data_IF_227041532174
#
_entry.id   IF_227041532174
#
_cell.length_a   1.000
_cell.length_b   1.000
_cell.length_c   1.000
_cell.angle_alpha   90.00
_cell.angle_beta   90.00
_cell.angle_gamma   90.00
#
_symmetry.space_group_name_H-M   'P 1'
#
loop_
_entity.id
_entity.type
_entity.pdbx_description
1 polymer ?
#
# COMPACT_ATOMS: atom_id res chain seq x y z
N UNK A 1 -62.78 -22.52 -18.11
CA UNK A 1 -61.45 -24.10 -17.04
C UNK A 1 -61.58 -23.49 -16.07
N UNK A 2 -61.56 -24.33 -15.09
CA UNK A 2 -61.55 -24.25 -13.62
C UNK A 2 -60.50 -25.07 -13.30
N UNK A 3 -59.28 -24.51 -12.58
CA UNK A 3 -58.20 -25.58 -12.69
C UNK A 3 -58.31 -26.26 -10.94
N UNK A 4 -58.73 -26.98 -10.60
CA UNK A 4 -59.01 -27.68 -9.76
C UNK A 4 -57.25 -27.53 -8.35
N UNK A 5 -57.64 -27.53 -7.34
CA UNK A 5 -56.22 -27.36 -6.58
C UNK A 5 -55.46 -25.84 -7.33
N UNK A 6 -55.98 -24.96 -7.62
CA UNK A 6 -55.38 -23.67 -7.91
C UNK A 6 -54.23 -23.42 -7.08
N UNK A 7 -53.06 -23.90 -7.11
CA UNK A 7 -51.70 -23.19 -5.88
C UNK A 7 -51.91 -24.64 -5.15
N UNK A 8 -52.35 -25.33 -5.35
CA UNK A 8 -52.46 -26.84 -4.08
C UNK A 8 -51.24 -27.87 -5.39
N UNK A 9 -50.06 -28.58 -4.90
CA UNK A 9 -49.25 -29.73 -5.42
C UNK A 9 -50.32 -31.09 -5.87
N UNK A 10 -50.39 -31.45 -6.91
CA UNK A 10 -51.24 -32.36 -6.89
C UNK A 10 -49.81 -33.87 -7.48
N UNK A 11 -49.96 -34.19 -6.92
CA UNK A 11 -49.93 -35.99 -6.62
C UNK A 11 -50.46 -37.00 -7.31
N UNK A 12 -50.15 -37.69 -8.43
CA UNK A 12 -50.65 -38.84 -9.01
C UNK A 12 -49.80 -40.28 -8.25
N UNK A 13 -50.63 -41.34 -8.50
CA UNK A 13 -50.01 -42.58 -8.26
C UNK A 13 -49.57 -43.31 -9.29
N UNK A 14 -48.79 -44.35 -9.80
CA UNK A 14 -48.65 -44.96 -11.11
C UNK A 14 -49.28 -46.60 -10.48
N UNK A 15 -49.37 -47.42 -10.75
CA UNK A 15 -49.96 -48.66 -10.73
C UNK A 15 -48.66 -49.31 -10.00
N UNK A 16 -47.20 -49.02 -10.39
CA UNK A 16 -46.67 -49.34 -9.14
C UNK A 16 -46.59 -49.39 -8.25
N UNK A 17 -47.13 -48.00 -7.79
CA UNK A 17 -47.23 -47.39 -6.59
C UNK A 17 -46.38 -46.30 -6.17
N UNK A 18 -45.70 -46.17 -7.45
CA UNK A 18 -44.67 -44.79 -7.21
C UNK A 18 -45.74 -43.25 -7.56
N UNK A 19 -45.25 -42.24 -6.74
CA UNK A 19 -45.78 -40.75 -6.69
C UNK A 19 -45.28 -40.07 -8.36
N UNK A 20 -45.79 -39.57 -8.82
CA UNK A 20 -45.05 -38.55 -9.90
C UNK A 20 -46.00 -37.10 -9.55
N UNK A 21 -45.68 -36.15 -9.41
CA UNK A 21 -46.55 -34.42 -9.69
C UNK A 21 -47.68 -34.54 -11.34
N UNK A 22 -48.73 -33.88 -10.66
CA UNK A 22 -49.33 -33.94 -11.81
C UNK A 22 -50.15 -32.74 -11.91
N UNK A 23 -50.56 -32.05 -12.86
CA UNK A 23 -52.01 -30.89 -12.93
C UNK A 23 -53.13 -31.61 -13.72
N UNK A 24 -53.80 -30.98 -12.92
CA UNK A 24 -55.47 -31.67 -13.71
C UNK A 24 -55.99 -30.25 -13.93
N UNK A 25 -57.36 -30.58 -14.97
CA UNK A 25 -58.07 -29.61 -15.03
C UNK A 25 -58.93 -30.03 -15.61
N UNK A 26 -60.47 -29.40 -14.72
CA UNK A 26 -61.50 -30.08 -15.02
C UNK A 26 -62.47 -28.83 -16.01
N UNK A 27 -62.86 -29.65 -17.37
CA UNK A 27 -64.06 -28.69 -18.03
C UNK A 27 -65.27 -29.52 -17.92
N UNK A 28 -66.67 -28.66 -18.08
CA UNK A 28 -67.85 -29.41 -18.27
C UNK A 28 -68.21 -29.01 -19.41
N UNK A 29 -68.79 -29.76 -20.41
CA UNK A 29 -69.49 -29.51 -21.37
C UNK A 29 -70.65 -30.65 -21.75
N UNK A 30 -71.52 -29.93 -22.40
CA UNK A 30 -72.94 -30.54 -22.76
C UNK A 30 -72.91 -31.13 -23.80
N UNK A 31 -73.53 -32.83 -24.39
CA UNK A 31 -74.03 -33.17 -25.27
C UNK A 31 -75.43 -33.87 -25.59
N UNK A 32 -75.95 -33.60 -25.79
CA UNK A 32 -77.71 -34.29 -25.93
C UNK A 32 -78.26 -33.84 -24.74
N UNK A 33 -78.05 -32.56 -23.99
CA UNK A 33 -78.78 -32.19 -23.03
C UNK A 33 -78.86 -32.88 -22.05
N UNK A 34 -77.56 -33.79 -21.97
CA UNK A 34 -76.29 -34.36 -20.34
C UNK A 34 -75.28 -33.29 -20.72
N UNK A 35 -75.51 -33.50 -19.23
CA UNK A 35 -73.80 -32.52 -18.85
C UNK A 35 -72.33 -33.62 -18.31
N UNK A 36 -71.49 -33.47 -19.07
CA UNK A 36 -70.65 -34.47 -19.19
C UNK A 36 -69.39 -33.38 -18.31
N UNK A 37 -68.13 -34.12 -17.17
CA UNK A 37 -66.56 -33.42 -16.81
C UNK A 37 -65.79 -34.53 -17.72
N UNK A 38 -65.05 -33.34 -18.25
CA UNK A 38 -63.85 -33.95 -18.83
C UNK A 38 -63.00 -33.44 -17.98
N UNK A 39 -62.15 -34.74 -16.86
CA UNK A 39 -61.02 -34.55 -16.32
C UNK A 39 -59.31 -34.57 -17.33
N UNK A 40 -58.59 -33.32 -17.50
CA UNK A 40 -57.13 -34.04 -18.09
C UNK A 40 -56.10 -33.69 -16.96
N UNK A 41 -55.64 -34.75 -17.07
CA UNK A 41 -54.86 -34.85 -15.84
C UNK A 41 -53.08 -34.97 -16.86
N UNK A 42 -52.13 -34.10 -16.34
CA UNK A 42 -50.68 -33.77 -17.18
C UNK A 42 -49.50 -34.24 -16.50
N UNK A 43 -48.51 -35.41 -16.79
CA UNK A 43 -47.78 -35.71 -15.62
C UNK A 43 -46.56 -34.45 -16.03
N UNK A 44 -46.07 -33.94 -15.29
CA UNK A 44 -45.27 -32.48 -15.25
C UNK A 44 -43.95 -33.03 -14.46
N UNK A 45 -43.76 -34.15 -14.50
CA UNK A 45 -42.65 -34.71 -13.61
C UNK A 45 -41.17 -34.40 -14.18
N UNK A 46 -41.12 -34.19 -15.79
CA UNK A 46 -39.79 -33.44 -16.15
C UNK A 46 -40.08 -31.96 -16.15
N UNK A 47 -41.19 -30.94 -16.51
CA UNK A 47 -41.35 -29.80 -16.14
C UNK A 47 -40.55 -29.37 -14.81
N UNK A 48 -41.25 -30.38 -13.60
CA UNK A 48 -40.98 -29.76 -12.11
C UNK A 48 -39.21 -30.35 -11.82
N UNK A 49 -38.76 -31.22 -12.40
CA UNK A 49 -37.48 -31.51 -12.45
C UNK A 49 -36.37 -30.11 -13.07
N UNK A 50 -36.94 -29.77 -14.01
CA UNK A 50 -36.01 -28.87 -14.81
C UNK A 50 -36.01 -27.76 -14.42
N UNK A 51 -36.96 -27.23 -13.14
CA UNK A 51 -37.32 -25.78 -12.96
C UNK A 51 -36.73 -26.13 -11.25
N UNK A 52 -36.64 -26.81 -11.08
CA UNK A 52 -35.43 -27.02 -9.62
C UNK A 52 -33.89 -27.65 -10.22
N UNK A 53 -33.57 -28.01 -11.37
CA UNK A 53 -32.23 -27.68 -11.71
C UNK A 53 -32.04 -26.32 -12.08
N UNK A 54 -32.93 -25.78 -12.71
CA UNK A 54 -32.34 -24.75 -12.75
C UNK A 54 -32.13 -23.40 -11.76
N UNK A 55 -33.60 -23.55 -10.43
CA UNK A 55 -33.15 -22.92 -9.49
C UNK A 55 -32.18 -23.25 -8.68
N UNK A 56 -31.53 -24.38 -8.85
CA UNK A 56 -30.29 -24.68 -8.06
C UNK A 56 -29.01 -24.08 -8.37
N UNK A 57 -28.90 -23.80 -10.44
CA UNK A 57 -28.19 -23.41 -11.05
C UNK A 57 -27.60 -22.08 -10.41
N UNK A 58 -29.05 -21.86 -10.75
CA UNK A 58 -29.57 -19.88 -10.63
C UNK A 58 -28.85 -19.43 -8.76
N UNK A 59 -29.30 -20.50 -7.74
CA UNK A 59 -28.54 -19.81 -6.69
C UNK A 59 -27.01 -20.62 -6.39
N UNK A 60 -26.73 -21.53 -7.09
CA UNK A 60 -24.97 -21.47 -7.24
C UNK A 60 -24.24 -20.40 -7.87
N UNK A 61 -25.14 -20.12 -8.88
CA UNK A 61 -24.23 -19.47 -10.01
C UNK A 61 -24.61 -17.58 -9.34
N UNK A 62 -25.37 -17.46 -7.92
CA UNK A 62 -25.25 -16.24 -7.46
C UNK A 62 -24.51 -15.82 -6.16
N UNK A 63 -24.55 -17.54 -5.98
CA UNK A 63 -23.08 -17.53 -4.69
C UNK A 63 -21.91 -17.03 -5.04
N UNK A 64 -21.76 -18.04 -6.79
CA UNK A 64 -20.43 -17.50 -7.32
C UNK A 64 -19.79 -16.18 -7.71
N UNK A 65 -20.79 -15.74 -8.14
CA UNK A 65 -21.00 -14.07 -8.50
C UNK A 65 -20.83 -13.45 -7.11
N UNK A 66 -21.41 -13.20 -6.05
CA UNK A 66 -21.14 -12.45 -5.03
C UNK A 66 -19.63 -12.81 -4.58
N UNK A 67 -19.19 -14.52 -4.10
CA UNK A 67 -17.85 -14.45 -3.67
C UNK A 67 -16.61 -13.70 -4.41
N UNK A 68 -17.37 -13.93 -5.81
CA UNK A 68 -16.15 -13.66 -6.78
C UNK A 68 -16.10 -12.01 -7.21
N UNK A 69 -17.07 -11.34 -6.92
CA UNK A 69 -17.01 -10.08 -6.68
C UNK A 69 -16.44 -9.85 -5.38
N UNK A 70 -16.84 -10.11 -4.60
CA UNK A 70 -15.91 -10.02 -2.76
C UNK A 70 -14.00 -10.26 -3.51
N UNK A 71 -14.12 -11.20 -3.57
CA UNK A 71 -12.26 -11.45 -4.10
C UNK A 71 -12.06 -10.26 -4.75
N UNK A 72 -12.32 -9.96 -5.82
CA UNK A 72 -12.32 -8.98 -6.93
C UNK A 72 -12.05 -7.38 -5.94
N UNK A 73 -13.17 -7.13 -4.89
CA UNK A 73 -13.10 -6.01 -4.43
C UNK A 73 -11.48 -5.93 -3.66
N UNK A 74 -11.42 -6.83 -2.96
CA UNK A 74 -10.33 -7.18 -1.80
C UNK A 74 -8.82 -7.14 -2.95
N UNK A 75 -9.18 -7.65 -3.61
CA UNK A 75 -8.00 -7.58 -4.86
C UNK A 75 -7.55 -5.93 -5.57
N UNK A 76 -8.54 -5.03 -5.77
CA UNK A 76 -8.75 -3.87 -6.23
C UNK A 76 -8.29 -2.91 -5.32
N UNK A 77 -8.59 -3.15 -3.77
CA UNK A 77 -8.30 -2.63 -2.94
C UNK A 77 -6.78 -2.54 -2.36
N UNK A 78 -6.43 -3.85 -2.33
CA UNK A 78 -4.99 -4.58 -1.93
C UNK A 78 -3.94 -3.66 -3.22
N UNK A 79 -4.26 -3.80 -4.04
CA UNK A 79 -3.88 -3.19 -5.41
C UNK A 79 -3.74 -1.82 -5.45
N UNK A 80 -4.84 -1.20 -5.32
CA UNK A 80 -4.76 0.53 -4.73
C UNK A 80 -3.84 0.53 -3.82
N UNK A 81 -4.23 0.55 -2.70
CA UNK A 81 -2.97 0.40 -1.46
C UNK A 81 -1.52 0.28 -1.97
N UNK A 82 -0.97 -0.55 -2.47
CA UNK A 82 0.11 -0.82 -2.58
C UNK A 82 0.67 0.08 -4.00
N UNK A 83 -0.52 0.43 -4.96
CA UNK A 83 0.12 1.87 -5.85
C UNK A 83 -0.09 2.89 -5.16
N UNK A 84 -0.60 3.57 -4.58
CA UNK A 84 -0.73 4.55 -3.82
C UNK A 84 0.68 4.42 -2.55
N UNK A 85 1.35 3.11 -2.15
CA UNK A 85 2.57 3.45 -1.50
C UNK A 85 4.03 3.35 -2.40
N UNK A 86 3.65 2.82 -3.50
CA UNK A 86 4.74 3.32 -4.60
C UNK A 86 4.81 4.95 -5.38
N UNK A 87 3.97 5.26 -5.48
CA UNK A 87 3.82 6.66 -5.84
C UNK A 87 4.74 7.40 -4.72
N UNK A 88 4.10 7.22 -3.54
CA UNK A 88 4.61 8.00 -2.48
C UNK A 88 6.03 7.94 -2.67
N UNK A 89 7.03 6.35 -2.36
CA UNK A 89 8.14 6.27 -2.55
C UNK A 89 8.98 7.00 -3.99
N UNK A 90 8.15 6.67 -4.75
CA UNK A 90 8.60 7.51 -6.22
C UNK A 90 8.50 8.42 -6.30
N UNK A 91 7.98 9.66 -5.36
CA UNK A 91 7.89 10.88 -5.13
C UNK A 91 8.85 11.39 -4.31
N UNK A 92 9.03 10.62 -3.27
CA UNK A 92 10.14 10.74 -2.18
C UNK A 92 11.46 10.76 -2.38
N UNK A 93 11.84 10.04 -3.41
CA UNK A 93 13.00 9.59 -4.99
C UNK A 93 13.03 10.32 -5.47
N UNK A 94 12.30 10.85 -6.30
CA UNK A 94 12.32 12.05 -7.12
C UNK A 94 12.84 12.83 -6.43
N UNK A 95 12.28 13.77 -5.78
CA UNK A 95 12.62 14.76 -4.74
C UNK A 95 14.17 14.39 -4.21
N UNK A 96 14.35 13.23 -3.75
CA UNK A 96 15.86 13.32 -3.57
C UNK A 96 16.91 13.44 -4.37
N UNK A 97 16.61 12.83 -5.37
CA UNK A 97 17.62 13.13 -6.63
C UNK A 97 17.89 14.11 -6.90
N UNK A 98 16.51 15.04 -7.01
CA UNK A 98 16.40 16.53 -7.12
C UNK A 98 17.60 17.25 -6.45
N UNK A 99 17.04 16.67 -4.75
CA UNK A 99 18.09 17.60 -3.66
C UNK A 99 19.01 17.09 -3.67
N UNK A 100 19.70 16.09 -4.34
CA UNK A 100 21.16 15.64 -4.24
C UNK A 100 21.81 16.77 -5.42
N UNK A 101 20.99 16.40 -6.41
CA UNK A 101 22.02 17.04 -7.89
C UNK A 101 22.16 18.75 -7.34
N UNK A 102 21.61 19.18 -6.79
CA UNK A 102 22.11 20.43 -6.03
C UNK A 102 22.51 20.98 -5.51
N UNK A 103 22.57 19.65 -4.42
CA UNK A 103 24.01 19.88 -3.35
C UNK A 103 25.01 18.87 -3.97
N UNK A 104 25.30 18.80 -5.14
CA UNK A 104 26.48 18.32 -5.40
C UNK A 104 26.95 19.67 -6.44
N UNK A 105 26.13 19.90 -7.45
CA UNK A 105 26.64 20.96 -8.46
C UNK A 105 27.23 22.15 -7.72
N UNK A 106 26.82 22.98 -6.45
CA UNK A 106 27.00 24.43 -5.80
C UNK A 106 28.70 23.88 -5.43
N UNK A 107 28.95 23.01 -4.77
CA UNK A 107 30.31 22.34 -3.77
C UNK A 107 31.31 21.77 -5.49
N UNK A 108 30.89 21.19 -6.37
CA UNK A 108 30.88 20.86 -7.86
C UNK A 108 31.56 22.42 -8.46
N UNK A 109 30.87 23.60 -8.86
CA UNK A 109 31.03 24.85 -9.29
C UNK A 109 32.05 25.38 -8.39
N UNK A 110 31.55 25.69 -6.92
CA UNK A 110 32.99 26.55 -6.21
C UNK A 110 34.72 25.79 -6.53
N UNK A 111 34.57 23.84 -6.21
CA UNK A 111 35.73 23.51 -6.83
C UNK A 111 36.15 23.78 -8.06
N UNK A 112 35.54 23.91 -9.28
CA UNK A 112 35.85 24.10 -10.16
C UNK A 112 36.43 25.63 -10.82
N UNK A 113 35.58 26.75 -9.92
CA UNK A 113 36.10 28.34 -9.86
C UNK A 113 37.37 28.36 -9.45
N UNK A 114 37.89 27.80 -8.03
CA UNK A 114 39.17 27.54 -7.68
C UNK A 114 40.45 27.36 -8.21
N UNK A 115 39.55 25.92 -9.18
CA UNK A 115 40.65 25.42 -9.75
C UNK A 115 40.91 26.71 -11.25
N UNK A 116 40.25 26.88 -11.72
CA UNK A 116 40.36 28.04 -12.63
C UNK A 116 41.21 28.82 -12.44
N UNK A 117 40.96 29.50 -10.62
CA UNK A 117 41.60 30.92 -10.17
C UNK A 117 42.85 30.47 -9.87
N UNK A 118 43.63 28.88 -9.48
CA UNK A 118 44.85 28.39 -9.33
C UNK A 118 45.47 27.97 -10.40
N UNK A 119 45.15 27.69 -11.88
CA UNK A 119 45.44 27.58 -12.79
C UNK A 119 46.01 29.27 -13.46
N UNK A 120 45.48 30.13 -12.66
CA UNK A 120 45.72 31.57 -13.75
C UNK A 120 46.92 32.26 -12.83
N UNK A 121 47.50 31.61 -11.31
CA UNK A 121 48.31 32.32 -10.73
C UNK A 121 49.77 31.27 -10.87
N UNK A 122 50.11 30.41 -11.95
CA UNK A 122 50.81 29.81 -12.41
C UNK A 122 52.54 30.68 -12.77
N UNK A 123 52.88 31.73 -12.21
CA UNK A 123 53.84 32.10 -12.59
C UNK A 123 54.76 32.83 -11.36
N UNK A 124 54.02 32.39 -9.98
CA UNK A 124 54.86 32.85 -8.99
C UNK A 124 54.53 31.27 -7.86
N UNK A 125 55.81 30.76 -7.66
CA UNK A 125 55.50 30.08 -6.82
C UNK A 125 55.40 30.39 -5.02
N UNK A 126 54.94 31.17 -4.52
CA UNK A 126 54.70 31.82 -3.45
C UNK A 126 53.38 32.76 -3.40
N UNK A 127 52.63 32.32 -4.46
CA UNK A 127 51.25 33.19 -4.03
C UNK A 127 50.28 32.13 -2.87
N UNK A 128 50.03 33.07 -2.00
CA UNK A 128 49.39 32.41 -0.61
C UNK A 128 47.86 32.05 -0.78
N UNK A 129 47.63 33.09 -2.03
CA UNK A 129 46.14 32.80 -2.64
C UNK A 129 45.82 31.50 -3.03
N UNK A 130 46.70 30.53 -3.94
CA UNK A 130 46.96 29.40 -4.52
C UNK A 130 46.56 28.46 -2.97
N UNK A 131 47.03 28.46 -1.63
CA UNK A 131 47.02 27.86 -0.74
C UNK A 131 45.30 27.73 -0.32
N UNK A 132 44.83 29.14 -0.10
CA UNK A 132 43.53 29.33 0.36
C UNK A 132 42.21 28.79 -0.56
N UNK A 133 43.15 28.49 -2.10
CA UNK A 133 41.82 28.26 -2.99
C UNK A 133 41.65 26.22 -3.08
N UNK A 134 42.94 26.18 -2.67
CA UNK A 134 43.68 24.26 -2.65
C UNK A 134 42.70 24.33 -1.19
N UNK A 135 42.72 25.18 0.33
CA UNK A 135 41.67 24.70 1.32
C UNK A 135 40.28 24.76 0.98
N UNK A 136 39.87 25.82 -0.01
CA UNK A 136 38.35 25.97 -0.30
C UNK A 136 37.83 24.72 -0.86
N UNK A 137 38.65 24.20 -2.03
CA UNK A 137 38.43 22.96 -2.33
C UNK A 137 38.43 21.52 -1.69
N UNK A 138 39.48 21.37 -0.79
CA UNK A 138 39.60 20.38 0.23
C UNK A 138 38.16 20.51 1.14
N UNK A 139 37.59 21.64 1.62
CA UNK A 139 36.70 21.43 2.52
C UNK A 139 35.36 21.39 1.54
N UNK A 140 35.16 22.02 0.20
CA UNK A 140 33.71 21.05 -0.66
C UNK A 140 33.78 19.63 -1.23
N UNK A 141 35.24 19.09 -1.17
CA UNK A 141 35.42 18.18 -1.52
C UNK A 141 34.73 16.94 -0.08
N UNK A 142 35.31 17.45 1.04
CA UNK A 142 35.26 16.39 2.83
C UNK A 142 33.11 17.04 2.51
N UNK A 143 32.53 18.39 2.10
CA UNK A 143 31.34 18.47 1.96
C UNK A 143 30.35 17.58 0.98
N UNK A 144 31.05 17.39 -0.04
CA UNK A 144 30.70 16.14 -1.06
C UNK A 144 30.74 14.66 -0.47
N UNK A 145 32.05 14.36 0.04
CA UNK A 145 31.76 13.31 0.70
C UNK A 145 30.93 13.01 1.88
N UNK A 146 30.44 13.84 2.67
CA UNK A 146 29.38 13.91 3.39
C UNK A 146 28.33 13.10 3.21
N UNK A 147 27.44 13.76 1.81
CA UNK A 147 26.33 14.05 1.46
C UNK A 147 26.26 12.80 0.60
N UNK A 148 27.43 12.07 -0.05
CA UNK A 148 27.59 10.64 -0.56
C UNK A 148 27.21 9.75 0.72
N UNK A 149 27.58 9.83 2.25
CA UNK A 149 27.92 8.85 3.01
C UNK A 149 26.52 8.57 3.66
N UNK A 150 26.12 10.18 3.22
CA UNK A 150 24.20 10.21 4.24
C UNK A 150 23.71 9.49 3.04
N UNK A 151 23.86 9.66 1.87
CA UNK A 151 23.10 8.80 0.88
C UNK A 151 23.16 6.88 0.95
N UNK A 152 24.75 6.59 1.06
CA UNK A 152 25.08 5.42 1.89
C UNK A 152 23.96 4.81 3.16
N UNK A 153 23.91 5.34 3.47
CA UNK A 153 23.07 4.97 4.83
C UNK A 153 21.72 5.01 4.98
N UNK A 154 21.29 5.92 4.37
CA UNK A 154 19.84 6.09 3.64
C UNK A 154 19.71 4.63 2.55
N UNK A 155 20.61 3.94 1.89
CA UNK A 155 20.10 3.25 0.86
C UNK A 155 20.22 2.04 1.98
N UNK A 156 21.34 1.74 2.63
CA UNK A 156 21.07 0.71 3.90
C UNK A 156 20.12 0.83 4.54
N UNK A 157 19.26 1.73 5.10
CA UNK A 157 18.10 1.33 5.39
C UNK A 157 16.92 1.36 5.30
N UNK A 158 16.95 1.40 3.38
CA UNK A 158 16.07 1.10 2.48
C UNK A 158 16.06 -0.37 1.92
N UNK A 159 16.93 -0.97 2.26
CA UNK A 159 17.80 -2.49 2.14
C UNK A 159 17.18 -3.60 3.45
N UNK A 160 16.35 -2.81 4.68
CA UNK A 160 17.26 -3.10 5.48
C UNK A 160 18.03 -3.67 6.39
N UNK A 161 18.94 -3.10 5.81
CA UNK A 161 20.49 -3.94 6.59
C UNK A 161 20.93 -3.00 7.67
N UNK A 162 20.36 -1.89 7.97
CA UNK A 162 19.82 -1.13 9.33
C UNK A 162 19.99 -2.07 10.06
N UNK A 163 20.47 -2.90 11.28
CA UNK A 163 20.28 -3.21 12.33
C UNK A 163 20.58 -2.17 13.35
N UNK A 164 18.88 -2.48 14.34
CA UNK A 164 18.52 -1.37 15.05
C UNK A 164 19.00 -2.28 16.58
N UNK A 165 19.94 -1.56 17.52
CA UNK A 165 20.83 -2.14 18.65
C UNK A 165 20.01 -0.98 19.37
N UNK A 166 19.03 -1.63 20.52
CA UNK A 166 18.57 -0.51 21.47
C UNK A 166 19.64 -0.70 22.97
N UNK A 167 19.78 0.77 23.33
CA UNK A 167 20.94 0.54 24.66
C UNK A 167 20.18 1.84 25.40
N UNK A 168 19.94 1.65 26.75
CA UNK A 168 19.74 2.45 27.69
C UNK A 168 20.48 3.37 27.81
N UNK A 169 20.37 4.78 27.48
CA UNK A 169 21.29 6.03 28.03
C UNK A 169 20.55 6.94 28.62
N UNK A 170 21.77 7.66 29.70
CA UNK A 170 21.33 8.64 29.88
C UNK A 170 21.15 10.44 29.43
N UNK A 171 20.12 11.30 29.06
CA UNK A 171 19.89 12.01 28.23
C UNK A 171 20.31 13.02 28.82
N UNK A 172 20.25 13.50 30.07
CA UNK A 172 21.36 14.76 30.91
C UNK A 172 22.66 14.52 30.51
N UNK A 173 23.51 13.26 30.50
CA UNK A 173 24.74 13.25 30.19
C UNK A 173 24.83 13.67 28.93
N UNK A 174 24.17 12.90 27.58
CA UNK A 174 24.48 12.82 26.07
C UNK A 174 24.47 14.99 25.83
N UNK A 175 23.09 15.64 26.65
CA UNK A 175 22.71 16.79 26.85
C UNK A 175 24.44 17.56 27.10
N UNK A 176 24.89 17.61 28.09
CA UNK A 176 26.06 18.26 28.92
C UNK A 176 26.87 17.80 27.61
N UNK A 177 27.30 16.33 27.39
CA UNK A 177 28.57 16.37 26.51
C UNK A 177 28.08 17.15 25.03
N UNK A 178 27.11 17.03 24.55
CA UNK A 178 26.69 18.38 23.10
C UNK A 178 27.34 19.38 23.56
N UNK A 179 26.69 19.93 24.67
CA UNK A 179 26.79 21.26 25.21
C UNK A 179 28.45 21.89 25.32
N UNK A 180 29.35 20.88 25.71
CA UNK A 180 30.73 21.04 25.67
C UNK A 180 31.18 20.80 24.17
N UNK A 181 30.86 20.26 23.67
CA UNK A 181 31.10 20.36 22.18
C UNK A 181 31.09 21.08 20.91
N UNK A 182 29.54 21.59 21.38
CA UNK A 182 29.67 23.04 20.45
C UNK A 182 29.76 24.20 21.17
N UNK A 183 30.14 24.16 22.31
CA UNK A 183 31.08 25.73 22.98
C UNK A 183 32.28 25.34 22.56
N UNK A 184 33.05 24.17 21.99
CA UNK A 184 34.36 24.21 21.27
C UNK A 184 33.77 25.51 19.93
N UNK A 185 33.14 25.49 19.28
CA UNK A 185 32.53 25.95 18.09
C UNK A 185 31.88 27.43 18.08
N UNK A 186 31.67 27.97 19.59
CA UNK A 186 30.97 28.85 19.33
C UNK A 186 32.02 29.79 19.75
N UNK A 187 31.26 31.19 18.42
CA UNK A 187 32.03 32.44 18.22
C UNK A 187 32.11 33.31 19.35
N UNK A 188 33.68 33.75 19.23
CA UNK A 188 33.47 35.54 20.53
C UNK A 188 32.00 35.75 20.73
N UNK A 189 31.12 35.66 21.93
CA UNK A 189 29.75 36.30 22.47
C UNK A 189 28.47 35.38 22.31
N UNK A 190 29.18 34.05 21.97
CA UNK A 190 27.93 32.78 21.97
C UNK A 190 27.64 32.27 23.44
N UNK A 191 26.85 32.27 24.33
CA UNK A 191 26.60 31.79 25.37
C UNK A 191 25.51 30.43 25.29
N UNK A 192 25.72 29.30 25.54
CA UNK A 192 25.14 28.04 25.30
C UNK A 192 24.34 27.70 26.62
N UNK A 193 22.80 28.21 27.04
CA UNK A 193 22.18 27.87 28.57
C UNK A 193 21.20 26.67 27.84
N UNK A 194 21.43 26.42 28.77
CA UNK A 194 20.61 24.73 29.43
C UNK A 194 20.06 24.82 30.65
N UNK A 195 18.45 24.39 30.42
CA UNK A 195 17.86 24.52 31.25
C UNK A 195 17.11 22.69 31.61
N UNK A 196 16.96 21.93 32.54
CA UNK A 196 16.49 20.99 32.25
C UNK A 196 15.24 20.38 33.67
N UNK A 197 14.26 19.88 33.15
CA UNK A 197 12.93 19.89 34.34
C UNK A 197 12.38 18.33 33.95
N UNK A 198 12.82 17.68 34.92
CA UNK A 198 12.34 16.23 34.69
C UNK A 198 13.26 15.32 35.69
N UNK A 199 12.05 14.43 36.29
CA UNK A 199 12.71 13.48 36.96
C UNK A 199 13.48 11.93 35.96
N UNK A 200 12.88 11.57 35.06
CA UNK A 200 13.48 10.66 34.34
C UNK A 200 14.47 11.27 33.04
N UNK A 201 15.63 10.25 33.45
CA UNK A 201 16.72 10.33 32.51
C UNK A 201 17.32 9.09 31.78
N UNK A 202 16.81 8.73 32.65
CA UNK A 202 17.02 7.07 30.96
C UNK A 202 15.84 7.04 29.74
N UNK A 203 16.70 7.33 28.70
CA UNK A 203 16.30 6.92 27.50
C UNK A 203 16.62 5.30 26.62
N UNK A 204 15.91 5.09 25.39
CA UNK A 204 16.13 4.33 24.83
C UNK A 204 16.02 4.40 23.81
N UNK A 205 17.62 4.01 22.75
CA UNK A 205 18.12 4.87 21.34
C UNK A 205 18.80 3.71 20.57
N UNK A 206 19.13 3.59 19.36
CA UNK A 206 19.79 2.87 18.97
C UNK A 206 21.37 3.12 19.10
N UNK A 207 22.08 2.73 19.32
CA UNK A 207 23.81 2.50 19.62
C UNK A 207 24.33 2.50 18.23
N UNK A 208 24.45 2.79 17.23
CA UNK A 208 25.46 2.84 16.12
C UNK A 208 26.65 3.60 16.40
#
# INVERSE_FOLDING_TARGET
QRPMGSGLELRGRRKDGSEFPVEVSLNHFEVDGERFVMGLVTDVTLRKRAEHELAATLSDLEARVEQRTGELRQAEHNVREALERERELNELKSRFVSMASHEFRTPLSTIMSSVDLIGRYTDDARNEKVGKHVDRIRGKVRELTGILNDFLSLDKLEQGLVACHPAPFDVLDLCIGLIEEMRTLAKPGQAVHFDHSGEVREACTDRQ
#
